data_IF_730233073643
#
_entry.id   IF_730233073643
#
_cell.length_a   1.000
_cell.length_b   1.000
_cell.length_c   1.000
_cell.angle_alpha   90.00
_cell.angle_beta   90.00
_cell.angle_gamma   90.00
#
_symmetry.space_group_name_H-M   'P 1'
#
loop_
_entity.id
_entity.type
_entity.pdbx_description
1 polymer ?
#
# COMPACT_ATOMS: atom_id res chain seq x y z
N UNK A 1 -0.27 -13.01 -3.61
CA UNK A 1 1.29 -13.21 -3.70
C UNK A 1 2.08 -12.42 -2.64
N UNK A 2 3.59 -13.08 -2.76
CA UNK A 2 4.36 -12.40 -1.98
C UNK A 2 5.17 -12.55 -2.66
N UNK A 3 6.14 -11.11 -2.79
CA UNK A 3 7.47 -10.30 -3.17
C UNK A 3 8.53 -10.18 -1.69
N UNK A 4 9.57 -10.71 -2.60
CA UNK A 4 10.72 -10.56 -2.02
C UNK A 4 11.70 -10.08 -2.57
N UNK A 5 12.69 -9.05 -1.77
CA UNK A 5 13.49 -8.65 -2.82
C UNK A 5 14.66 -8.63 -1.61
N UNK A 6 15.90 -9.02 -2.23
CA UNK A 6 17.29 -8.98 -2.20
C UNK A 6 18.08 -8.49 -3.37
N UNK A 7 18.64 -7.17 -2.41
CA UNK A 7 19.86 -6.21 -3.41
C UNK A 7 19.14 -5.89 -5.14
N UNK A 8 19.81 -6.49 -6.17
CA UNK A 8 19.17 -6.26 -7.36
C UNK A 8 18.33 -7.52 -7.67
N UNK A 9 17.64 -8.80 -6.93
CA UNK A 9 16.83 -9.64 -7.51
C UNK A 9 15.82 -9.41 -6.92
N UNK A 10 14.55 -9.79 -6.99
CA UNK A 10 13.13 -9.95 -6.57
C UNK A 10 12.82 -10.89 -7.37
N UNK A 11 11.89 -12.13 -6.09
CA UNK A 11 11.07 -13.04 -6.46
C UNK A 11 9.57 -12.65 -6.32
N UNK A 12 8.32 -12.80 -6.91
CA UNK A 12 7.19 -13.48 -6.80
C UNK A 12 7.04 -14.33 -6.75
N UNK A 13 5.99 -14.81 -5.36
CA UNK A 13 5.09 -15.96 -5.60
C UNK A 13 3.99 -16.27 -5.40
N UNK A 14 3.36 -16.24 -6.64
CA UNK A 14 2.10 -16.54 -6.65
C UNK A 14 1.15 -18.08 -6.63
N UNK A 15 -0.19 -17.98 -5.58
CA UNK A 15 -0.86 -19.31 -6.01
C UNK A 15 -1.99 -18.95 -6.68
N UNK A 16 -1.90 -19.87 -7.77
CA UNK A 16 -2.94 -20.05 -8.80
C UNK A 16 -4.04 -20.34 -8.13
N UNK A 17 -5.30 -20.33 -9.17
CA UNK A 17 -6.70 -20.85 -8.84
C UNK A 17 -6.49 -22.55 -8.43
N UNK A 18 -5.96 -22.90 -9.42
CA UNK A 18 -5.56 -24.41 -9.20
C UNK A 18 -5.18 -24.83 -7.97
N UNK A 19 -4.27 -23.91 -7.00
CA UNK A 19 -3.30 -24.34 -5.95
C UNK A 19 -2.01 -24.15 -5.91
N UNK A 20 -1.60 -24.70 -7.79
CA UNK A 20 -0.27 -24.44 -7.54
C UNK A 20 0.50 -23.44 -7.00
N UNK A 21 1.73 -22.98 -6.91
CA UNK A 21 2.67 -21.96 -6.54
C UNK A 21 3.82 -21.60 -7.62
N UNK A 22 3.68 -20.72 -8.66
CA UNK A 22 3.96 -20.00 -9.60
C UNK A 22 5.42 -18.96 -8.75
N UNK A 23 6.67 -18.92 -9.34
CA UNK A 23 7.04 -18.43 -8.88
C UNK A 23 8.60 -17.79 -9.74
N UNK A 24 8.42 -16.43 -10.33
CA UNK A 24 8.91 -15.61 -10.86
C UNK A 24 10.15 -15.07 -10.37
N UNK A 25 11.70 -14.94 -10.56
CA UNK A 25 12.70 -14.35 -10.16
C UNK A 25 13.20 -13.22 -11.24
N UNK A 26 13.38 -12.12 -11.29
CA UNK A 26 14.05 -10.99 -11.93
C UNK A 26 14.42 -9.90 -11.67
N UNK A 27 15.52 -10.00 -12.09
CA UNK A 27 16.44 -8.33 -12.12
C UNK A 27 15.91 -7.11 -12.07
N UNK A 28 16.05 -6.85 -10.75
CA UNK A 28 15.41 -5.41 -10.55
C UNK A 28 16.85 -4.19 -10.00
N UNK A 29 16.95 -3.47 -11.53
CA UNK A 29 18.63 -2.22 -11.18
C UNK A 29 17.37 -0.89 -10.75
N UNK A 30 17.25 -0.25 -9.54
CA UNK A 30 16.78 0.77 -9.19
C UNK A 30 17.16 1.85 -10.33
N UNK A 31 15.55 2.54 -10.31
CA UNK A 31 16.13 4.20 -11.51
C UNK A 31 17.12 4.78 -10.97
N UNK A 32 18.25 5.08 -10.03
CA UNK A 32 19.31 5.32 -9.60
C UNK A 32 20.33 4.70 -9.60
N UNK A 33 20.39 3.53 -10.20
CA UNK A 33 21.36 2.93 -10.21
C UNK A 33 22.84 3.28 -10.40
N UNK A 34 22.67 4.21 -11.40
CA UNK A 34 24.31 5.11 -11.58
C UNK A 34 24.40 6.46 -11.31
N UNK A 35 23.79 7.31 -10.77
CA UNK A 35 23.35 8.61 -10.31
C UNK A 35 24.03 8.73 -9.27
N UNK A 36 24.90 10.05 -8.87
CA UNK A 36 25.39 10.04 -8.11
C UNK A 36 24.47 10.97 -6.81
N UNK A 37 23.73 11.06 -6.95
CA UNK A 37 22.10 11.71 -6.62
C UNK A 37 21.38 10.76 -5.43
N UNK A 38 22.25 9.25 -5.41
CA UNK A 38 22.00 8.57 -4.21
C UNK A 38 22.81 8.52 -3.19
N UNK A 39 23.57 10.07 -2.96
CA UNK A 39 24.68 10.30 -2.02
C UNK A 39 23.67 11.07 -0.88
N UNK A 40 22.83 11.68 -1.33
CA UNK A 40 21.98 12.74 -1.12
C UNK A 40 20.68 11.95 -0.23
N UNK A 41 20.65 12.31 0.95
CA UNK A 41 19.43 10.93 1.78
C UNK A 41 17.94 11.53 1.53
N UNK A 42 17.45 12.47 1.55
CA UNK A 42 16.32 12.93 1.26
C UNK A 42 15.75 12.16 -0.57
N UNK A 43 17.06 12.66 -1.37
CA UNK A 43 16.59 12.43 -2.59
C UNK A 43 16.53 10.86 -3.09
N UNK A 44 17.62 9.81 -2.22
CA UNK A 44 17.50 8.39 -1.98
C UNK A 44 16.24 8.09 -1.68
N UNK A 45 15.81 8.98 -0.48
CA UNK A 45 14.09 8.55 0.28
C UNK A 45 13.33 8.20 -1.35
N UNK A 46 13.25 9.37 -1.43
CA UNK A 46 12.34 9.46 -2.48
C UNK A 46 12.29 8.47 -3.80
N UNK A 47 13.60 8.47 -4.15
CA UNK A 47 14.03 7.36 -5.27
C UNK A 47 13.28 5.81 -4.77
N UNK A 48 13.93 5.26 -3.41
CA UNK A 48 13.70 4.37 -3.11
C UNK A 48 11.90 4.06 -2.69
N UNK A 49 10.92 4.94 -2.56
CA UNK A 49 9.76 4.60 -2.60
C UNK A 49 9.44 4.67 -3.87
N UNK A 50 10.20 5.35 -4.87
CA UNK A 50 9.33 5.23 -6.62
C UNK A 50 9.69 3.71 -6.83
N UNK A 51 10.77 3.02 -6.43
CA UNK A 51 11.49 2.03 -6.98
C UNK A 51 10.42 0.71 -6.19
N UNK A 52 10.46 1.26 -5.29
CA UNK A 52 9.36 0.09 -4.31
C UNK A 52 7.64 -0.04 -4.55
N UNK A 53 7.25 1.11 -5.49
CA UNK A 53 6.22 1.38 -6.16
C UNK A 53 5.50 1.04 -7.09
N UNK A 54 6.97 0.69 -8.37
CA UNK A 54 7.11 0.47 -9.23
C UNK A 54 7.60 -1.29 -9.01
N UNK A 55 8.09 -1.93 -8.28
CA UNK A 55 8.16 -3.17 -8.04
C UNK A 55 6.67 -3.75 -7.39
N UNK A 56 6.31 -2.85 -6.62
CA UNK A 56 4.72 -3.21 -6.11
C UNK A 56 3.56 -3.34 -6.93
N UNK A 57 3.91 -2.43 -8.15
CA UNK A 57 3.16 -3.11 -9.30
C UNK A 57 3.04 -3.86 -10.09
N UNK A 58 4.69 -4.18 -10.59
CA UNK A 58 4.98 -5.38 -11.44
C UNK A 58 4.16 -6.24 -10.75
N UNK A 59 4.75 -6.42 -9.65
CA UNK A 59 4.14 -7.82 -8.26
C UNK A 59 2.65 -7.80 -8.08
N UNK A 60 1.75 -6.46 -8.50
CA UNK A 60 0.65 -6.90 -8.57
C UNK A 60 -0.39 -7.23 -9.90
N UNK A 61 0.38 -6.73 -10.94
CA UNK A 61 0.24 -7.35 -12.54
C UNK A 61 0.77 -8.56 -12.70
N UNK A 62 1.51 -9.35 -12.04
CA UNK A 62 1.72 -10.70 -12.58
C UNK A 62 1.10 -11.20 -11.58
N UNK A 63 0.81 -10.92 -10.47
CA UNK A 63 -0.62 -11.34 -9.55
C UNK A 63 -1.61 -11.77 -10.31
N UNK A 64 -2.07 -10.46 -10.95
CA UNK A 64 -3.47 -10.50 -11.60
C UNK A 64 -3.60 -11.54 -12.64
N UNK A 65 -2.68 -11.45 -13.59
CA UNK A 65 -2.32 -12.16 -15.17
C UNK A 65 -3.19 -13.80 -14.72
N UNK A 66 -2.85 -14.28 -13.21
CA UNK A 66 -3.22 -15.57 -13.52
C UNK A 66 -4.90 -15.70 -12.65
N UNK A 67 -5.35 -14.46 -12.41
CA UNK A 67 -7.09 -14.57 -12.04
C UNK A 67 -7.65 -13.86 -13.14
N UNK A 68 -6.96 -13.40 -14.44
CA UNK A 68 -7.95 -12.65 -15.67
C UNK A 68 -8.80 -13.09 -16.14
N UNK A 69 -8.90 -14.35 -16.13
CA UNK A 69 -9.92 -15.64 -17.01
C UNK A 69 -11.01 -15.63 -16.61
N UNK A 70 -11.18 -15.33 -15.29
CA UNK A 70 -13.09 -15.80 -14.53
C UNK A 70 -13.92 -14.70 -14.58
N UNK A 71 -13.38 -13.33 -14.37
CA UNK A 71 -14.70 -12.28 -14.48
C UNK A 71 -14.19 -10.85 -14.95
N UNK A 72 -14.81 -11.30 -16.13
CA UNK A 72 -15.13 -9.85 -16.92
C UNK A 72 -16.81 -9.99 -17.41
N UNK A 73 -17.65 -9.82 -16.09
CA UNK A 73 -18.77 -9.36 -16.66
C UNK A 73 -18.84 -7.74 -16.83
N UNK A 74 -18.64 -7.45 -17.96
CA UNK A 74 -18.45 -5.81 -18.29
C UNK A 74 -19.47 -5.26 -17.77
N UNK A 75 -19.28 -4.50 -16.48
CA UNK A 75 -20.88 -4.12 -16.58
C UNK A 75 -21.30 -3.47 -17.09
N UNK A 76 -22.63 -2.74 -16.36
CA UNK A 76 -23.12 -1.78 -17.23
C UNK A 76 -22.42 -0.34 -17.58
N UNK A 77 -21.80 -0.01 -16.81
CA UNK A 77 -20.93 1.25 -16.94
C UNK A 77 -19.97 1.33 -17.86
N UNK A 78 -19.15 0.04 -17.80
CA UNK A 78 -17.90 -0.17 -19.00
C UNK A 78 -18.60 -0.18 -20.66
N UNK A 79 -19.60 -0.82 -20.47
CA UNK A 79 -20.63 -0.68 -22.16
C UNK A 79 -20.65 0.76 -22.41
N UNK A 80 -21.41 1.43 -21.37
CA UNK A 80 -21.66 2.92 -21.95
C UNK A 80 -20.59 4.07 -21.94
N UNK A 81 -19.65 3.61 -21.16
CA UNK A 81 -17.94 4.17 -21.59
C UNK A 81 -17.10 3.62 -22.89
N UNK A 82 -17.20 2.66 -23.13
CA UNK A 82 -16.29 1.68 -24.28
C UNK A 82 -17.66 2.50 -25.30
N UNK A 83 -18.78 2.95 -25.85
CA UNK A 83 -19.72 2.86 -26.64
C UNK A 83 -19.50 5.24 -26.67
N UNK A 84 -19.10 5.41 -25.88
CA UNK A 84 -18.88 7.33 -25.40
C UNK A 84 -17.39 7.78 -25.89
N UNK A 85 -16.20 6.37 -25.70
CA UNK A 85 -15.11 7.09 -25.90
C UNK A 85 -14.10 6.04 -27.05
N UNK A 86 -14.83 5.17 -27.50
CA UNK A 86 -13.39 4.21 -28.42
C UNK A 86 -12.96 3.70 -28.06
N UNK A 87 -11.89 3.35 -28.48
CA UNK A 87 -10.23 3.01 -28.67
C UNK A 87 -9.52 3.65 -27.14
N UNK A 88 -9.98 4.76 -26.29
CA UNK A 88 -9.55 5.32 -25.22
C UNK A 88 -10.66 4.82 -23.88
N UNK A 89 -11.30 4.16 -23.92
CA UNK A 89 -12.14 3.99 -22.75
C UNK A 89 -11.94 3.89 -21.53
N UNK A 90 -10.75 2.97 -22.35
CA UNK A 90 -10.25 2.22 -20.35
C UNK A 90 -9.09 3.05 -19.54
N UNK A 91 -8.73 4.05 -20.84
CA UNK A 91 -7.70 4.95 -20.07
C UNK A 91 -7.85 6.39 -19.70
N UNK A 92 -9.27 6.43 -20.18
CA UNK A 92 -10.17 7.71 -19.36
C UNK A 92 -11.01 7.57 -18.31
N UNK A 93 -11.45 5.95 -18.55
CA UNK A 93 -11.88 5.63 -17.09
C UNK A 93 -11.07 5.27 -15.76
N UNK A 94 -9.91 5.02 -16.00
CA UNK A 94 -8.96 4.81 -15.26
C UNK A 94 -8.35 5.96 -14.60
N UNK A 95 -8.35 7.18 -15.38
CA UNK A 95 -7.97 8.51 -15.07
C UNK A 95 -8.70 9.13 -14.50
N UNK A 96 -10.40 9.28 -14.34
CA UNK A 96 -10.87 9.40 -13.89
C UNK A 96 -11.20 9.18 -12.31
N UNK A 97 -11.23 7.88 -12.55
CA UNK A 97 -11.43 6.78 -11.38
C UNK A 97 -9.68 7.05 -10.18
N UNK A 98 -8.90 7.47 -10.95
CA UNK A 98 -7.81 8.05 -10.05
C UNK A 98 -8.08 9.19 -9.56
N UNK A 99 -8.14 10.56 -10.55
CA UNK A 99 -8.94 11.43 -10.13
C UNK A 99 -9.84 11.71 -8.78
N UNK A 100 -10.76 10.81 -9.23
CA UNK A 100 -11.68 10.81 -8.24
C UNK A 100 -11.91 10.37 -6.64
N UNK A 101 -10.62 9.16 -6.79
CA UNK A 101 -10.16 8.62 -5.94
C UNK A 101 -8.98 9.25 -4.76
N UNK A 102 -8.43 9.95 -5.60
CA UNK A 102 -7.38 10.79 -5.27
C UNK A 102 -8.26 12.22 -4.50
N UNK A 103 -9.07 12.68 -5.01
CA UNK A 103 -10.41 13.98 -4.57
C UNK A 103 -10.98 13.62 -3.31
N UNK A 104 -11.42 11.91 -3.03
CA UNK A 104 -11.93 11.43 -2.01
C UNK A 104 -11.17 11.66 -1.23
N UNK A 105 -9.66 10.94 -1.56
CA UNK A 105 -8.87 10.49 -0.27
C UNK A 105 -8.11 12.48 0.56
N UNK A 106 -8.35 13.44 -0.62
CA UNK A 106 -8.05 14.32 0.31
C UNK A 106 -9.53 14.83 1.13
N UNK A 107 -10.31 14.64 0.43
CA UNK A 107 -11.79 14.64 1.49
C UNK A 107 -11.39 14.25 2.52
N UNK A 108 -11.65 12.92 2.68
CA UNK A 108 -11.58 12.54 4.22
C UNK A 108 -10.64 12.62 4.95
N UNK A 109 -9.27 12.60 4.26
CA UNK A 109 -8.30 12.76 5.44
C UNK A 109 -7.70 14.23 5.69
N UNK A 110 -8.00 15.36 4.85
CA UNK A 110 -7.31 16.56 4.78
C UNK A 110 -8.71 17.34 5.28
N UNK A 111 -9.97 17.58 4.19
CA UNK A 111 -10.68 18.69 4.71
C UNK A 111 -11.80 17.86 5.69
N UNK A 112 -11.87 16.44 5.66
CA UNK A 112 -13.22 16.61 7.19
C UNK A 112 -12.37 16.28 8.21
N UNK A 113 -10.85 15.94 8.87
CA UNK A 113 -10.60 16.53 10.25
C UNK A 113 -10.59 18.23 10.29
N UNK A 114 -10.28 18.60 9.42
CA UNK A 114 -10.33 20.41 9.60
C UNK A 114 -11.90 20.97 9.10
N UNK A 115 -12.99 20.67 9.01
CA UNK A 115 -14.21 20.68 9.07
C UNK A 115 -14.36 20.33 9.97
N UNK A 116 -14.32 19.07 10.75
CA UNK A 116 -14.79 18.72 12.10
C UNK A 116 -14.35 19.84 13.51
N UNK A 117 -12.74 19.74 13.02
CA UNK A 117 -12.12 20.80 14.18
C UNK A 117 -13.07 22.09 14.03
N UNK A 118 -13.14 22.91 12.96
CA UNK A 118 -13.58 24.35 12.87
C UNK A 118 -14.95 24.45 13.80
N UNK A 119 -15.57 23.26 13.79
CA UNK A 119 -17.05 23.30 14.47
C UNK A 119 -17.11 23.41 15.76
N UNK A 120 -16.07 23.20 16.07
CA UNK A 120 -15.42 23.37 17.66
C UNK A 120 -14.47 24.77 18.26
N UNK A 121 -14.08 25.63 16.67
CA UNK A 121 -13.51 27.06 16.98
C UNK A 121 -14.23 27.78 17.85
N UNK A 122 -15.63 28.64 18.23
CA UNK A 122 -15.81 29.03 19.29
C UNK A 122 -15.05 28.47 20.79
N UNK A 123 -15.74 27.34 20.78
CA UNK A 123 -15.72 26.71 22.13
C UNK A 123 -13.59 26.73 22.29
N UNK A 124 -13.19 26.52 21.49
CA UNK A 124 -11.56 26.36 21.73
C UNK A 124 -10.74 27.61 21.15
N UNK A 125 -9.98 28.34 22.49
CA UNK A 125 -9.70 29.12 21.98
C UNK A 125 -7.64 29.44 21.60
N UNK A 126 -7.41 28.37 22.18
CA UNK A 126 -6.48 27.80 21.98
C UNK A 126 -5.57 26.98 20.70
N UNK A 127 -5.26 28.07 19.70
CA UNK A 127 -4.63 27.61 18.50
C UNK A 127 -3.68 25.73 18.67
N UNK A 128 -2.63 25.74 19.76
CA UNK A 128 -2.28 24.48 19.45
C UNK A 128 -3.43 23.58 20.33
N UNK A 129 -4.20 23.89 21.08
CA UNK A 129 -5.21 22.38 21.59
C UNK A 129 -5.72 22.10 20.42
N UNK A 130 -6.47 22.86 19.38
CA UNK A 130 -6.92 22.46 18.31
C UNK A 130 -6.18 21.79 17.26
N UNK A 131 -4.67 22.57 16.93
CA UNK A 131 -3.78 21.70 16.21
C UNK A 131 -3.59 20.05 16.42
N UNK A 132 -4.03 19.53 17.94
CA UNK A 132 -3.42 18.27 18.65
C UNK A 132 -5.12 17.48 18.42
N UNK A 133 -6.21 18.41 18.94
CA UNK A 133 -7.71 17.51 18.34
C UNK A 133 -7.15 17.25 17.01
N UNK A 134 -7.27 18.31 16.17
CA UNK A 134 -7.46 18.21 14.42
C UNK A 134 -6.12 16.67 14.43
N UNK A 135 -4.82 16.50 14.49
CA UNK A 135 -4.07 15.78 14.58
C UNK A 135 -4.61 14.54 14.96
N UNK A 136 -5.32 14.33 16.14
CA UNK A 136 -5.64 13.12 16.44
C UNK A 136 -6.89 12.46 16.03
N UNK A 137 -7.70 13.24 15.33
CA UNK A 137 -8.69 13.45 15.07
C UNK A 137 -8.26 12.43 13.31
N UNK A 138 -6.97 13.15 12.77
CA UNK A 138 -6.75 12.16 11.54
C UNK A 138 -6.32 10.99 12.37
N UNK A 139 -5.59 10.92 12.87
CA UNK A 139 -4.94 9.83 13.45
C UNK A 139 -6.20 8.15 13.49
N UNK A 140 -7.64 8.83 13.85
CA UNK A 140 -8.79 8.06 14.23
C UNK A 140 -9.08 7.90 12.95
N UNK A 141 -9.62 8.45 12.11
CA UNK A 141 -9.76 8.78 10.71
C UNK A 141 -9.44 7.63 9.89
N UNK A 142 -7.63 7.92 9.96
CA UNK A 142 -7.02 6.74 9.18
C UNK A 142 -6.93 5.05 10.32
N UNK A 143 -7.61 5.20 11.14
CA UNK A 143 -7.15 3.36 11.58
C UNK A 143 -8.64 2.65 11.40
N UNK A 144 -9.75 3.85 11.42
CA UNK A 144 -11.27 3.51 10.98
C UNK A 144 -11.31 3.04 9.74
N UNK A 145 -10.60 3.83 9.18
CA UNK A 145 -10.12 3.52 7.16
C UNK A 145 -9.75 2.20 7.44
N UNK A 146 -8.48 1.71 7.55
CA UNK A 146 -7.84 0.57 7.87
C UNK A 146 -8.97 -0.30 8.38
N UNK A 147 -9.33 -0.23 9.45
CA UNK A 147 -9.85 -1.33 9.97
C UNK A 147 -11.15 -2.03 9.30
N UNK A 148 -12.10 -0.59 8.30
CA UNK A 148 -13.08 -0.69 7.55
C UNK A 148 -12.26 -1.32 6.11
N UNK A 149 -11.41 -1.05 5.58
CA UNK A 149 -10.98 -2.08 4.53
C UNK A 149 -10.42 -3.24 4.79
N UNK A 150 -9.85 -3.67 6.31
CA UNK A 150 -9.74 -4.64 6.68
C UNK A 150 -11.03 -6.00 6.90
N UNK A 151 -12.10 -5.55 6.75
CA UNK A 151 -13.15 -6.11 6.21
C UNK A 151 -13.19 -6.87 5.06
N UNK A 152 -12.88 -6.41 3.87
CA UNK A 152 -13.29 -6.79 2.99
C UNK A 152 -12.30 -7.97 2.41
N UNK A 153 -12.69 -9.23 1.76
CA UNK A 153 -11.90 -10.65 1.87
C UNK A 153 -10.79 -9.82 1.13
N UNK A 154 -10.87 -9.70 0.01
CA UNK A 154 -9.52 -9.44 -0.85
C UNK A 154 -8.50 -8.48 0.30
N UNK A 155 -8.97 -7.65 0.58
CA UNK A 155 -7.82 -6.88 1.69
C UNK A 155 -7.04 -7.77 2.91
N UNK A 156 -7.87 -8.52 3.39
CA UNK A 156 -7.72 -9.35 4.85
C UNK A 156 -6.71 -10.94 4.08
N UNK A 157 -7.08 -10.87 2.71
CA UNK A 157 -5.95 -11.90 1.89
C UNK A 157 -4.77 -11.08 2.26
N UNK A 158 -4.66 -10.21 1.38
CA UNK A 158 -3.55 -9.38 1.61
C UNK A 158 -2.85 -9.02 2.97
N UNK A 159 -3.41 -8.69 3.93
CA UNK A 159 -2.92 -8.32 5.21
C UNK A 159 -2.30 -10.14 5.72
N UNK A 160 -2.80 -10.99 5.45
CA UNK A 160 -2.48 -12.44 5.78
C UNK A 160 -1.02 -12.40 5.15
N UNK A 161 -0.97 -12.37 3.79
CA UNK A 161 0.53 -12.66 3.21
C UNK A 161 1.45 -11.70 4.03
N UNK A 162 1.28 -10.46 3.70
CA UNK A 162 2.23 -9.47 4.25
C UNK A 162 2.34 -9.96 6.04
N UNK A 163 1.65 -10.41 7.08
CA UNK A 163 1.85 -11.27 8.04
C UNK A 163 3.15 -12.29 7.26
N UNK A 164 2.69 -13.21 6.39
CA UNK A 164 3.29 -14.04 6.56
C UNK A 164 5.01 -14.14 5.88
N UNK A 165 4.62 -13.01 5.39
CA UNK A 165 5.96 -12.39 4.76
C UNK A 165 6.99 -11.90 6.11
N UNK A 166 6.60 -11.23 7.12
CA UNK A 166 6.88 -10.81 8.28
C UNK A 166 7.37 -12.23 8.45
N UNK A 167 6.76 -13.01 9.12
CA UNK A 167 7.70 -14.73 9.81
C UNK A 167 8.39 -15.23 9.23
N UNK A 168 8.23 -15.19 7.83
CA UNK A 168 9.81 -15.42 7.07
C UNK A 168 10.82 -14.87 7.11
N UNK A 169 10.64 -13.49 7.23
CA UNK A 169 12.02 -12.62 7.25
C UNK A 169 12.61 -12.72 8.57
N UNK A 170 11.49 -12.91 9.73
CA UNK A 170 11.33 -12.70 11.06
C UNK A 170 12.33 -13.87 11.44
N UNK A 171 11.94 -15.42 10.92
CA UNK A 171 12.83 -16.73 10.90
C UNK A 171 13.75 -16.95 10.26
N UNK A 172 14.49 -16.22 9.27
CA UNK A 172 15.79 -15.70 8.79
C UNK A 172 16.72 -15.78 9.77
N UNK A 173 16.42 -13.84 9.75
CA UNK A 173 17.07 -12.97 10.55
C UNK A 173 17.04 -14.13 12.04
N UNK A 174 16.81 -14.57 12.49
CA UNK A 174 17.09 -15.80 13.53
C UNK A 174 17.72 -16.72 13.55
N UNK A 175 18.41 -16.53 12.48
CA UNK A 175 19.13 -18.18 11.51
C UNK A 175 18.41 -19.20 11.82
N UNK A 176 17.23 -19.52 11.66
CA UNK A 176 16.58 -20.45 11.24
C UNK A 176 16.26 -21.14 10.46
N UNK A 177 15.98 -22.39 10.09
CA UNK A 177 15.57 -23.07 8.80
C UNK A 177 13.99 -22.76 8.87
N UNK A 178 14.25 -22.54 7.07
CA UNK A 178 12.82 -21.97 6.57
C UNK A 178 11.99 -23.38 6.10
N UNK A 179 11.22 -23.93 7.72
CA UNK A 179 9.97 -24.92 7.79
C UNK A 179 9.30 -24.07 8.25
N UNK A 180 8.57 -24.62 7.90
CA UNK A 180 6.37 -23.56 8.12
C UNK A 180 6.45 -23.66 9.63
N UNK A 181 7.16 -24.95 10.43
CA UNK A 181 7.08 -24.77 11.98
C UNK A 181 7.72 -23.67 12.64
N UNK A 182 8.94 -23.42 11.85
CA UNK A 182 9.80 -22.09 12.42
C UNK A 182 9.24 -20.98 12.14
N UNK A 183 8.30 -20.92 10.54
CA UNK A 183 7.93 -20.03 10.25
C UNK A 183 6.46 -19.30 11.38
N UNK A 184 5.68 -20.56 11.74
CA UNK A 184 4.74 -20.35 12.17
C UNK A 184 5.22 -19.73 13.18
N UNK A 185 6.35 -20.30 14.45
CA UNK A 185 6.42 -19.60 15.18
C UNK A 185 7.08 -18.33 15.58
N UNK A 186 7.11 -17.65 14.40
CA UNK A 186 7.95 -16.22 14.28
C UNK A 186 6.97 -15.22 14.08
N UNK A 187 7.21 -14.29 14.76
CA UNK A 187 6.51 -13.31 14.98
C UNK A 187 5.92 -12.54 13.86
N UNK A 188 4.90 -12.13 13.38
CA UNK A 188 4.15 -11.30 12.37
C UNK A 188 4.55 -10.06 12.51
N UNK A 189 5.01 -9.48 13.39
CA UNK A 189 5.44 -7.70 13.33
C UNK A 189 7.15 -7.81 13.25
N UNK A 190 7.58 -6.42 12.47
CA UNK A 190 9.03 -6.72 11.71
C UNK A 190 9.34 -5.22 11.66
N UNK A 191 10.55 -4.60 11.95
CA UNK A 191 10.88 -3.65 12.53
C UNK A 191 10.98 -2.26 11.15
N UNK A 192 11.03 -2.96 9.84
CA UNK A 192 11.15 -2.12 9.17
C UNK A 192 9.78 -2.29 8.08
N UNK A 193 8.87 -2.40 8.69
CA UNK A 193 7.41 -2.54 8.08
C UNK A 193 7.20 -1.08 7.66
N UNK A 194 6.82 -0.64 6.45
CA UNK A 194 6.40 0.03 6.10
C UNK A 194 5.15 0.65 6.35
N UNK A 195 3.94 0.18 7.16
CA UNK A 195 3.06 0.60 8.18
C UNK A 195 3.71 1.38 9.70
N UNK A 196 4.28 0.50 9.76
CA UNK A 196 4.85 0.94 10.76
C UNK A 196 5.67 2.63 11.05
N UNK A 197 5.89 2.22 9.97
CA UNK A 197 6.75 4.26 9.20
C UNK A 197 5.77 5.03 9.72
N UNK A 198 5.08 4.38 8.63
CA UNK A 198 3.40 5.52 8.65
C UNK A 198 2.65 6.09 9.68
N UNK A 199 3.05 5.22 10.73
CA UNK A 199 2.17 5.66 11.66
C UNK A 199 3.11 6.61 12.61
N UNK A 200 4.12 6.39 13.08
CA UNK A 200 5.35 6.86 13.22
C UNK A 200 5.23 8.69 12.56
N UNK A 201 5.28 8.74 11.56
CA UNK A 201 5.32 9.85 10.38
C UNK A 201 3.83 10.43 10.63
N UNK A 202 2.97 9.44 10.86
CA UNK A 202 1.51 10.78 11.54
C UNK A 202 1.67 11.21 12.62
N UNK A 203 2.11 10.00 13.83
CA UNK A 203 2.57 10.95 14.95
C UNK A 203 3.43 12.03 15.33
N UNK A 204 4.53 12.05 14.69
CA UNK A 204 5.31 13.31 14.83
C UNK A 204 4.66 13.92 14.28
N UNK A 205 3.94 14.13 12.77
CA UNK A 205 3.45 15.17 12.51
C UNK A 205 2.01 16.11 13.51
N UNK A 206 1.58 15.24 14.36
CA UNK A 206 0.76 16.05 15.73
C UNK A 206 1.46 16.64 16.49
N UNK A 207 2.43 16.43 16.63
CA UNK A 207 3.82 16.90 17.75
C UNK A 207 3.93 18.06 17.10
N UNK A 208 4.41 18.39 16.09
CA UNK A 208 4.79 19.15 15.23
C UNK A 208 4.27 20.10 15.07
#
# INVERSE_FOLDING_TARGET
GIMMKNKDQYAVAVRKPNGEIEVEVEHYIGVLHESKLKTIPFIRGIFQFLDSMILGMRSLNFSASFYEDDTTEETVTDKAFHKLFKDRADQVLSAVVMIFSFALAIGIFMVLPYFVTSLFAEYIRSASFMAIIEGVLRIVIFVLYVLSISLMKDIRRLYRYHGAEHKCINCIEKGRPLTVKNVMRSSKQHKRCGTSFLLFVMLVSVVL
#
